data_IF_855665127751
#
_entry.id   IF_855665127751
#
_cell.length_a   1.000
_cell.length_b   1.000
_cell.length_c   1.000
_cell.angle_alpha   90.00
_cell.angle_beta   90.00
_cell.angle_gamma   90.00
#
_symmetry.space_group_name_H-M   'P 1'
#
loop_
_entity.id
_entity.type
_entity.pdbx_description
1 polymer ?
#
# COMPACT_ATOMS: atom_id res chain seq x y z
N UNK A 1 -16.90 3.71 5.84
CA UNK A 1 -15.79 3.25 5.32
C UNK A 1 -15.66 3.79 4.36
N UNK A 2 -14.18 4.11 3.45
CA UNK A 2 -13.76 4.74 2.64
C UNK A 2 -12.90 3.85 1.42
N UNK A 3 -12.81 3.91 0.34
CA UNK A 3 -12.06 2.69 -0.81
C UNK A 3 -10.78 3.35 -0.90
N UNK A 4 -10.00 2.86 -1.03
CA UNK A 4 -8.30 2.73 -1.51
C UNK A 4 -8.48 1.76 -2.12
N UNK A 5 -7.06 1.89 -3.11
CA UNK A 5 -6.62 1.69 -4.05
C UNK A 5 -5.05 1.07 -3.82
N UNK A 6 -4.35 -0.38 -3.97
CA UNK A 6 -3.25 -0.51 -3.22
C UNK A 6 -2.61 -0.92 -4.37
N UNK A 7 -1.42 -0.64 -4.93
CA UNK A 7 -0.89 -0.94 -5.86
C UNK A 7 0.81 -1.55 -5.24
N UNK A 8 1.18 -2.60 -5.54
CA UNK A 8 2.67 -3.36 -4.59
C UNK A 8 3.59 -3.41 -5.94
N UNK A 9 4.47 -2.69 -5.97
CA UNK A 9 5.43 -3.31 -6.42
C UNK A 9 7.13 -3.81 -6.08
N UNK A 10 8.07 -4.24 -7.01
CA UNK A 10 9.45 -4.39 -6.40
C UNK A 10 9.93 -2.97 -6.47
N UNK A 11 11.35 -2.81 -5.68
CA UNK A 11 12.24 -1.83 -5.95
C UNK A 11 13.50 -1.99 -6.18
N UNK A 12 13.81 -0.86 -6.34
CA UNK A 12 15.67 -1.38 -7.23
C UNK A 12 16.32 0.32 -6.44
N UNK A 13 16.57 0.13 -6.12
CA UNK A 13 17.95 1.02 -5.04
C UNK A 13 16.77 1.77 -4.36
N UNK A 14 15.82 1.03 -3.95
CA UNK A 14 14.94 1.93 -3.14
C UNK A 14 14.10 2.85 -3.67
N UNK A 15 13.57 2.29 -4.89
CA UNK A 15 12.51 2.88 -5.94
C UNK A 15 11.91 1.83 -6.49
N UNK A 16 10.22 2.46 -6.63
CA UNK A 16 9.19 1.55 -7.36
C UNK A 16 10.08 1.22 -8.40
N UNK A 17 10.17 0.02 -8.89
CA UNK A 17 11.05 -0.46 -10.34
C UNK A 17 9.79 -0.87 -11.03
N UNK A 18 9.06 -1.30 -10.63
CA UNK A 18 7.52 -1.68 -11.65
C UNK A 18 7.79 -3.00 -12.68
N UNK A 19 8.82 -3.61 -12.47
CA UNK A 19 9.41 -5.33 -12.69
C UNK A 19 8.30 -5.85 -12.86
N UNK A 20 7.02 -5.93 -11.67
CA UNK A 20 5.88 -6.51 -11.36
C UNK A 20 5.19 -5.72 -10.76
N UNK A 21 3.52 -5.71 -10.98
CA UNK A 21 2.70 -5.16 -10.33
C UNK A 21 1.45 -6.00 -9.66
N UNK A 22 1.25 -5.68 -8.52
CA UNK A 22 -0.04 -6.30 -8.04
C UNK A 22 -0.72 -5.62 -7.53
N UNK A 23 -2.37 -5.57 -8.09
CA UNK A 23 -3.61 -4.46 -7.32
C UNK A 23 -4.23 -4.61 -6.82
N UNK A 24 -5.24 -4.30 -5.81
CA UNK A 24 -5.79 -4.65 -4.24
C UNK A 24 -6.51 -3.15 -4.44
N UNK A 25 -8.34 -3.59 -4.23
CA UNK A 25 -9.00 -2.55 -3.48
C UNK A 25 -9.00 -2.67 -2.28
N UNK A 26 -9.69 -2.21 -1.25
CA UNK A 26 -9.87 -2.57 -0.20
C UNK A 26 -11.15 -1.18 0.65
N UNK A 27 -11.78 -1.31 1.77
CA UNK A 27 -12.45 -0.50 2.20
C UNK A 27 -11.68 -0.55 4.00
N UNK A 28 -11.38 0.58 4.27
CA UNK A 28 -11.19 0.83 5.65
C UNK A 28 -11.61 2.11 6.31
N UNK A 29 -11.09 2.37 7.56
CA UNK A 29 -11.52 3.85 8.04
C UNK A 29 -10.07 4.72 7.68
N UNK A 30 -8.88 4.44 7.70
CA UNK A 30 -7.45 5.24 7.38
C UNK A 30 -6.66 4.46 6.23
N UNK A 31 -5.41 4.90 6.31
CA UNK A 31 -3.87 4.24 5.43
C UNK A 31 -4.02 2.97 6.37
N UNK A 32 -3.72 3.02 7.97
CA UNK A 32 -3.55 2.41 8.40
C UNK A 32 -4.37 0.82 8.35
N UNK A 33 -5.52 1.05 8.37
CA UNK A 33 -6.47 0.31 8.08
C UNK A 33 -6.23 -0.64 6.93
N UNK A 34 -6.41 -0.07 5.78
CA UNK A 34 -6.18 -0.59 4.73
C UNK A 34 -4.54 -1.01 4.65
N UNK A 35 -3.21 -0.70 5.23
CA UNK A 35 -2.35 -1.70 5.30
C UNK A 35 -2.54 -2.80 6.22
N UNK A 36 -3.17 -2.50 7.07
CA UNK A 36 -3.28 -3.74 8.17
C UNK A 36 -4.51 -4.79 7.14
N UNK A 37 -5.27 -4.78 6.49
CA UNK A 37 -5.73 -5.43 5.49
C UNK A 37 -5.00 -6.00 4.46
N UNK A 38 -3.98 -5.02 3.84
CA UNK A 38 -3.12 -5.85 3.10
C UNK A 38 -2.20 -6.96 3.41
N UNK A 39 -1.63 -6.82 5.30
CA UNK A 39 -0.88 -7.47 5.85
C UNK A 39 -1.33 -9.38 6.12
N UNK A 40 -2.80 -8.75 5.58
CA UNK A 40 -3.66 -10.11 6.16
C UNK A 40 -3.65 -10.60 4.56
N UNK A 41 -3.31 -10.10 3.60
CA UNK A 41 -3.78 -10.37 2.04
C UNK A 41 -2.34 -10.82 1.46
N UNK A 42 -1.36 -9.57 2.11
CA UNK A 42 -0.13 -10.30 0.74
C UNK A 42 1.03 -10.79 1.77
N UNK A 43 1.17 -10.24 3.23
CA UNK A 43 2.46 -10.44 4.01
C UNK A 43 2.71 -9.27 5.18
N UNK A 44 2.87 -9.66 6.27
CA UNK A 44 2.89 -8.54 7.46
C UNK A 44 4.98 -7.58 7.15
N UNK A 45 4.67 -6.97 7.94
CA UNK A 45 5.89 -6.09 7.81
C UNK A 45 6.21 -4.57 7.19
N UNK A 46 5.23 -4.25 6.95
CA UNK A 46 4.68 -2.84 6.38
C UNK A 46 5.18 -2.14 7.20
N UNK A 47 6.34 -0.76 6.87
CA UNK A 47 6.64 0.52 7.55
C UNK A 47 6.51 1.33 6.54
N UNK A 48 5.52 1.79 6.72
CA UNK A 48 5.46 3.50 6.59
C UNK A 48 6.40 4.40 6.05
N UNK A 49 6.86 4.53 4.88
CA UNK A 49 7.72 5.60 4.21
C UNK A 49 7.34 7.50 5.01
N UNK A 50 6.57 7.41 4.28
CA UNK A 50 5.64 8.60 3.43
C UNK A 50 4.05 8.72 3.78
N UNK A 51 3.05 9.92 4.27
CA UNK A 51 1.71 9.86 3.79
C UNK A 51 1.40 11.36 3.55
N UNK A 52 0.54 11.67 2.45
CA UNK A 52 0.37 12.71 2.11
C UNK A 52 -0.57 13.23 2.75
N UNK A 53 -1.30 12.77 2.60
CA UNK A 53 -3.10 12.75 3.18
C UNK A 53 -3.66 11.74 1.86
N UNK A 54 -3.25 12.10 0.91
CA UNK A 54 -3.89 11.38 -0.06
C UNK A 54 -3.20 10.04 -0.47
N UNK A 55 -2.51 9.61 -0.05
CA UNK A 55 -1.52 8.54 -0.92
C UNK A 55 -0.45 8.77 0.00
N UNK A 56 -0.34 7.23 0.35
CA UNK A 56 1.15 6.60 1.44
C UNK A 56 1.68 5.40 0.88
N UNK A 57 3.36 5.56 1.13
CA UNK A 57 3.95 4.55 0.57
C UNK A 57 4.67 3.76 2.07
N UNK A 58 4.38 2.55 1.69
CA UNK A 58 4.81 1.62 2.71
C UNK A 58 6.18 0.62 2.07
N UNK A 59 7.32 0.33 3.00
CA UNK A 59 8.10 -0.53 2.37
C UNK A 59 7.72 -2.16 3.12
N UNK A 60 8.34 -2.82 2.83
CA UNK A 60 8.03 -4.39 2.87
C UNK A 60 9.54 -4.18 4.04
N UNK A 61 9.32 -4.45 4.82
CA UNK A 61 10.77 -4.67 5.74
C UNK A 61 11.31 -6.11 5.69
N UNK A 62 12.14 -6.47 5.13
CA UNK A 62 13.49 -7.65 4.48
C UNK A 62 13.34 -8.11 3.09
N UNK A 63 12.42 -6.90 2.07
CA UNK A 63 12.23 -7.64 1.08
C UNK A 63 12.23 -6.07 -0.09
N UNK A 64 12.71 -6.35 -1.20
CA UNK A 64 12.34 -5.44 -2.10
C UNK A 64 11.51 -4.95 -2.80
N UNK A 65 10.30 -4.29 -2.02
CA UNK A 65 9.11 -4.31 -2.20
C UNK A 65 8.70 -3.29 -1.58
N UNK A 66 7.82 -2.54 -2.03
CA UNK A 66 7.03 -1.75 -1.74
C UNK A 66 5.60 -1.74 -2.18
N UNK A 67 4.67 -0.60 -1.88
CA UNK A 67 3.27 -0.78 -1.59
C UNK A 67 2.47 1.20 -2.05
N UNK A 68 1.91 1.30 -2.30
CA UNK A 68 1.09 2.81 -2.33
C UNK A 68 -0.41 2.64 -2.40
N UNK A 69 -0.70 3.21 -1.45
CA UNK A 69 -2.32 3.07 -1.41
C UNK A 69 -2.86 4.68 -1.21
N UNK A 70 -3.72 4.11 -2.45
CA UNK A 70 -4.50 5.66 -2.73
C UNK A 70 -5.71 5.93 -2.41
N UNK A 71 -6.18 6.76 -1.85
CA UNK A 71 -7.55 6.86 -1.32
C UNK A 71 -8.44 7.43 -2.47
N UNK A 72 -9.23 6.32 -2.67
CA UNK A 72 -10.14 6.33 -4.07
C UNK A 72 -11.65 6.79 -3.58
N UNK A 73 -11.99 7.63 -2.50
CA UNK A 73 -13.11 8.01 -2.42
C UNK A 73 -14.02 7.21 -1.43
N UNK A 74 -15.21 7.83 -0.80
CA UNK A 74 -16.10 7.23 0.01
C UNK A 74 -17.03 5.96 -1.48
N UNK A 75 -17.15 5.20 -0.27
CA UNK A 75 -18.23 4.08 -0.96
C UNK A 75 -19.71 4.90 -1.68
N UNK A 76 -20.14 4.72 -2.66
CA UNK A 76 -21.40 5.29 -3.05
C UNK A 76 -22.60 4.31 -2.87
#
# INVERSE_FOLDING_TARGET
MENFKIEITDTFRGEANYSWVRRYTCRAKSFRGAIQWLARQYGAGWSKDYDTGDMARYNLTGAAVCCFIEYAGEEV
#
